data_IF_411857452294
#
_entry.id   IF_411857452294
#
_cell.length_a   1.000
_cell.length_b   1.000
_cell.length_c   1.000
_cell.angle_alpha   90.00
_cell.angle_beta   90.00
_cell.angle_gamma   90.00
#
_symmetry.space_group_name_H-M   'P 1'
#
loop_
_entity.id
_entity.type
_entity.pdbx_description
1 polymer ?
2 polymer ?
3 non-polymer ?
4 non-polymer ?
5 non-polymer ?
6 non-polymer ?
7 water ?
#
# COMPACT_ATOMS: atom_id res chain seq x y z
N UNK A 1 9.71 -6.29 23.08
CA UNK A 1 9.70 -6.63 21.62
C UNK A 1 10.91 -7.49 21.49
N UNK A 2 10.82 -8.52 20.65
CA UNK A 2 11.94 -9.46 20.43
C UNK A 2 13.16 -8.70 19.92
N UNK A 3 12.95 -7.55 19.19
CA UNK A 3 14.04 -6.78 18.65
C UNK A 3 14.59 -5.71 19.61
N UNK A 4 14.10 -5.63 20.81
CA UNK A 4 14.46 -4.59 21.69
C UNK A 4 15.96 -4.59 22.02
N UNK A 5 16.63 -5.74 21.98
CA UNK A 5 18.02 -5.74 22.35
C UNK A 5 18.90 -5.53 21.19
N UNK A 6 18.45 -5.39 19.95
CA UNK A 6 19.28 -5.23 18.79
C UNK A 6 19.45 -3.78 18.41
N UNK A 7 20.67 -3.36 18.09
CA UNK A 7 20.95 -2.01 17.65
C UNK A 7 20.06 -1.66 16.45
N UNK A 8 19.65 -0.38 16.40
CA UNK A 8 18.92 0.16 15.24
C UNK A 8 19.62 -0.13 13.93
N UNK A 9 20.96 0.20 13.91
CA UNK A 9 21.68 0.05 12.67
C UNK A 9 21.77 -1.41 12.24
N UNK A 10 21.90 -2.32 13.23
CA UNK A 10 21.91 -3.73 12.94
C UNK A 10 20.60 -4.25 12.39
N UNK A 11 19.48 -3.73 12.91
CA UNK A 11 18.17 -4.09 12.38
C UNK A 11 18.02 -3.67 10.91
N UNK A 12 18.48 -2.45 10.59
CA UNK A 12 18.45 -1.96 9.22
C UNK A 12 19.30 -2.83 8.31
N UNK A 13 20.53 -3.13 8.78
CA UNK A 13 21.43 -3.96 7.99
C UNK A 13 20.82 -5.35 7.75
N UNK A 14 20.22 -5.93 8.76
CA UNK A 14 19.60 -7.24 8.60
C UNK A 14 18.33 -7.19 7.76
N UNK A 15 17.58 -6.09 7.78
CA UNK A 15 16.46 -5.93 6.87
C UNK A 15 16.92 -5.99 5.44
N UNK A 16 18.05 -5.33 5.13
CA UNK A 16 18.60 -5.36 3.80
C UNK A 16 19.06 -6.77 3.40
N UNK A 17 19.67 -7.51 4.33
CA UNK A 17 20.04 -8.90 4.05
C UNK A 17 18.80 -9.76 3.81
N UNK A 18 17.75 -9.57 4.62
CA UNK A 18 16.54 -10.33 4.49
C UNK A 18 15.90 -10.04 3.16
N UNK A 19 15.94 -8.80 2.66
CA UNK A 19 15.41 -8.49 1.36
C UNK A 19 16.16 -9.30 0.28
N UNK A 20 17.48 -9.32 0.35
CA UNK A 20 18.29 -10.04 -0.62
C UNK A 20 17.95 -11.52 -0.63
N UNK A 21 17.68 -12.07 0.55
CA UNK A 21 17.35 -13.45 0.75
C UNK A 21 15.88 -13.77 0.48
N UNK A 22 15.06 -12.76 0.15
CA UNK A 22 13.60 -12.94 0.00
C UNK A 22 12.90 -13.53 1.22
N UNK A 23 13.40 -13.08 2.37
CA UNK A 23 12.84 -13.43 3.67
C UNK A 23 12.02 -12.28 4.19
N UNK A 24 10.84 -12.05 3.62
CA UNK A 24 10.13 -10.83 3.88
C UNK A 24 9.50 -10.75 5.27
N UNK A 25 9.11 -11.89 5.85
CA UNK A 25 8.62 -11.84 7.20
C UNK A 25 9.73 -11.44 8.16
N UNK A 26 10.94 -11.95 7.97
CA UNK A 26 12.06 -11.46 8.77
C UNK A 26 12.32 -10.00 8.53
N UNK A 27 12.28 -9.56 7.27
CA UNK A 27 12.50 -8.17 6.94
C UNK A 27 11.53 -7.28 7.68
N UNK A 28 10.24 -7.66 7.70
CA UNK A 28 9.23 -6.90 8.39
C UNK A 28 9.48 -6.84 9.87
N UNK A 29 9.87 -7.95 10.47
CA UNK A 29 10.17 -7.96 11.90
C UNK A 29 11.35 -7.06 12.23
N UNK A 30 12.39 -7.06 11.40
CA UNK A 30 13.52 -6.17 11.62
C UNK A 30 13.09 -4.72 11.51
N UNK A 31 12.30 -4.39 10.50
CA UNK A 31 11.89 -3.01 10.30
C UNK A 31 10.92 -2.54 11.40
N UNK A 32 10.02 -3.41 11.88
CA UNK A 32 9.20 -3.08 13.03
C UNK A 32 10.08 -2.75 14.22
N UNK A 33 11.10 -3.57 14.46
CA UNK A 33 12.03 -3.27 15.51
C UNK A 33 12.71 -1.94 15.36
N UNK A 34 13.10 -1.61 14.14
CA UNK A 34 13.74 -0.34 13.88
C UNK A 34 12.79 0.82 14.16
N UNK A 35 11.52 0.72 13.71
CA UNK A 35 10.55 1.77 13.99
C UNK A 35 10.37 1.93 15.49
N UNK A 36 10.32 0.86 16.22
CA UNK A 36 10.08 0.89 17.62
C UNK A 36 11.24 1.44 18.42
N UNK A 37 12.38 1.73 17.82
CA UNK A 37 13.44 2.50 18.49
C UNK A 37 13.01 3.94 18.77
N UNK A 38 12.03 4.45 18.01
CA UNK A 38 11.45 5.74 18.30
C UNK A 38 11.97 6.88 17.49
N UNK A 39 13.03 6.68 16.75
CA UNK A 39 13.56 7.71 15.86
C UNK A 39 12.79 7.72 14.56
N UNK A 40 12.77 8.87 13.90
CA UNK A 40 12.20 9.00 12.57
C UNK A 40 12.98 8.17 11.56
N UNK A 41 12.35 7.76 10.47
CA UNK A 41 12.95 6.97 9.42
C UNK A 41 13.39 7.85 8.29
N UNK A 42 14.53 7.54 7.72
CA UNK A 42 15.05 8.13 6.50
C UNK A 42 14.23 7.67 5.30
N UNK A 43 14.45 8.27 4.14
CA UNK A 43 13.79 7.85 2.91
C UNK A 43 14.04 6.38 2.64
N UNK A 44 15.30 5.96 2.70
CA UNK A 44 15.63 4.56 2.45
C UNK A 44 14.96 3.65 3.42
N UNK A 45 14.94 4.04 4.68
CA UNK A 45 14.31 3.21 5.70
C UNK A 45 12.81 3.10 5.50
N UNK A 46 12.14 4.17 5.14
CA UNK A 46 10.70 4.12 4.84
C UNK A 46 10.44 3.11 3.74
N UNK A 47 11.29 3.16 2.69
CA UNK A 47 11.16 2.21 1.59
C UNK A 47 11.36 0.77 2.05
N UNK A 48 12.30 0.51 2.93
CA UNK A 48 12.49 -0.83 3.45
C UNK A 48 11.27 -1.30 4.22
N UNK A 49 10.71 -0.42 5.05
CA UNK A 49 9.50 -0.74 5.80
C UNK A 49 8.37 -1.17 4.86
N UNK A 50 8.16 -0.35 3.83
CA UNK A 50 7.08 -0.63 2.94
C UNK A 50 7.33 -1.87 2.08
N UNK A 51 8.54 -2.10 1.58
CA UNK A 51 8.82 -3.32 0.85
C UNK A 51 8.54 -4.55 1.71
N UNK A 52 8.96 -4.51 2.95
CA UNK A 52 8.80 -5.67 3.80
C UNK A 52 7.33 -6.02 3.98
N UNK A 53 6.54 -5.06 4.44
CA UNK A 53 5.15 -5.36 4.72
C UNK A 53 4.35 -5.58 3.47
N UNK A 54 4.66 -4.90 2.36
CA UNK A 54 3.95 -5.10 1.09
C UNK A 54 4.09 -6.54 0.66
N UNK A 55 5.28 -7.10 0.80
CA UNK A 55 5.52 -8.49 0.37
C UNK A 55 4.81 -9.46 1.32
N UNK A 56 4.85 -9.22 2.62
CA UNK A 56 4.15 -10.09 3.58
C UNK A 56 2.65 -10.07 3.29
N UNK A 57 2.04 -8.90 3.23
CA UNK A 57 0.60 -8.81 2.99
C UNK A 57 0.30 -9.29 1.61
N UNK A 58 1.18 -9.15 0.61
CA UNK A 58 0.88 -9.62 -0.69
C UNK A 58 0.74 -11.13 -0.79
N UNK A 59 1.53 -11.88 -0.07
CA UNK A 59 1.36 -13.31 -0.04
C UNK A 59 0.02 -13.66 0.60
N UNK A 60 -0.35 -12.95 1.64
CA UNK A 60 -1.60 -13.23 2.31
C UNK A 60 -2.81 -12.87 1.42
N UNK A 61 -2.76 -11.77 0.73
CA UNK A 61 -3.85 -11.37 -0.17
C UNK A 61 -4.00 -12.40 -1.29
N UNK A 62 -2.88 -12.87 -1.87
CA UNK A 62 -2.96 -13.86 -2.94
C UNK A 62 -3.59 -15.13 -2.40
N UNK A 63 -3.22 -15.58 -1.21
CA UNK A 63 -3.77 -16.79 -0.63
C UNK A 63 -5.26 -16.62 -0.35
N UNK A 64 -5.61 -15.48 0.22
CA UNK A 64 -7.01 -15.20 0.55
C UNK A 64 -7.87 -15.25 -0.68
N UNK A 65 -7.39 -14.69 -1.78
CA UNK A 65 -8.18 -14.69 -3.02
C UNK A 65 -8.39 -16.12 -3.53
N UNK A 66 -7.39 -16.98 -3.43
CA UNK A 66 -7.54 -18.37 -3.87
C UNK A 66 -8.58 -19.03 -3.01
N UNK A 67 -8.49 -18.88 -1.70
CA UNK A 67 -9.44 -19.54 -0.78
C UNK A 67 -10.83 -19.00 -0.88
N UNK A 68 -10.97 -17.71 -1.05
CA UNK A 68 -12.28 -17.08 -1.24
C UNK A 68 -12.97 -17.60 -2.51
N UNK A 69 -12.19 -17.79 -3.57
CA UNK A 69 -12.74 -18.33 -4.81
C UNK A 69 -13.25 -19.74 -4.62
N UNK A 70 -12.48 -20.58 -3.93
CA UNK A 70 -12.90 -21.94 -3.64
C UNK A 70 -14.18 -21.92 -2.81
N UNK A 71 -14.22 -21.04 -1.83
CA UNK A 71 -15.39 -20.93 -0.93
C UNK A 71 -16.62 -20.47 -1.72
N UNK A 72 -16.47 -19.51 -2.58
CA UNK A 72 -17.56 -19.05 -3.41
C UNK A 72 -18.08 -20.19 -4.30
N UNK A 73 -17.22 -20.97 -4.91
CA UNK A 73 -17.72 -22.07 -5.75
C UNK A 73 -18.47 -23.05 -4.88
N UNK A 74 -18.01 -23.33 -3.67
CA UNK A 74 -18.68 -24.28 -2.75
C UNK A 74 -20.11 -23.87 -2.40
N UNK A 75 -20.41 -22.60 -2.59
CA UNK A 75 -21.71 -22.05 -2.30
C UNK A 75 -22.62 -21.96 -3.55
N UNK A 76 -22.15 -22.45 -4.68
CA UNK A 76 -23.01 -22.51 -5.89
C UNK A 76 -24.02 -23.69 -5.86
N UNK A 77 -25.14 -23.54 -6.58
CA UNK A 77 -26.10 -24.66 -6.78
C UNK A 77 -25.45 -25.91 -7.40
N UNK A 78 -25.74 -27.06 -6.78
CA UNK A 78 -25.23 -28.34 -7.24
C UNK A 78 -23.85 -28.66 -6.71
N UNK A 79 -23.24 -27.76 -5.91
CA UNK A 79 -21.93 -28.06 -5.26
C UNK A 79 -22.13 -28.96 -4.05
N UNK A 80 -21.33 -29.99 -3.95
CA UNK A 80 -21.44 -30.94 -2.84
C UNK A 80 -20.99 -30.29 -1.51
N UNK A 81 -21.70 -30.60 -0.41
CA UNK A 81 -21.29 -30.12 0.91
C UNK A 81 -19.97 -30.76 1.34
N UNK A 82 -19.02 -29.96 1.79
CA UNK A 82 -17.72 -30.48 2.20
C UNK A 82 -17.38 -30.07 3.62
N UNK A 83 -18.32 -29.50 4.36
CA UNK A 83 -18.01 -29.19 5.71
C UNK A 83 -17.42 -27.81 5.88
N UNK A 84 -16.99 -27.51 7.11
CA UNK A 84 -16.59 -26.15 7.48
C UNK A 84 -15.15 -25.82 7.10
N UNK A 85 -14.39 -26.75 6.55
CA UNK A 85 -12.92 -26.55 6.46
C UNK A 85 -12.53 -25.38 5.56
N UNK A 86 -13.17 -25.22 4.40
CA UNK A 86 -12.75 -24.10 3.50
C UNK A 86 -13.04 -22.76 4.20
N UNK A 87 -14.21 -22.56 4.81
CA UNK A 87 -14.46 -21.35 5.54
C UNK A 87 -13.47 -21.16 6.65
N UNK A 88 -13.19 -22.21 7.43
CA UNK A 88 -12.27 -22.10 8.53
C UNK A 88 -10.90 -21.63 8.07
N UNK A 89 -10.38 -22.24 7.02
CA UNK A 89 -9.03 -21.92 6.60
C UNK A 89 -8.99 -20.55 5.95
N UNK A 90 -10.03 -20.18 5.17
CA UNK A 90 -10.10 -18.79 4.69
C UNK A 90 -10.11 -17.81 5.84
N UNK A 91 -10.87 -18.09 6.89
CA UNK A 91 -10.88 -17.27 8.06
C UNK A 91 -9.54 -17.16 8.74
N UNK A 92 -8.80 -18.27 8.81
CA UNK A 92 -7.45 -18.29 9.38
C UNK A 92 -6.56 -17.31 8.65
N UNK A 93 -6.52 -17.44 7.33
CA UNK A 93 -5.68 -16.57 6.51
C UNK A 93 -6.14 -15.13 6.64
N UNK A 94 -7.47 -14.91 6.62
CA UNK A 94 -8.01 -13.57 6.77
C UNK A 94 -7.59 -12.93 8.07
N UNK A 95 -7.65 -13.68 9.16
CA UNK A 95 -7.31 -13.14 10.44
C UNK A 95 -5.83 -12.77 10.49
N UNK A 96 -4.99 -13.59 9.90
CA UNK A 96 -3.58 -13.24 9.89
C UNK A 96 -3.30 -12.01 9.04
N UNK A 97 -3.97 -11.87 7.93
CA UNK A 97 -3.87 -10.69 7.06
C UNK A 97 -4.30 -9.46 7.85
N UNK A 98 -5.43 -9.52 8.53
CA UNK A 98 -5.92 -8.43 9.33
C UNK A 98 -4.92 -8.08 10.39
N UNK A 99 -4.26 -9.06 10.99
CA UNK A 99 -3.26 -8.78 11.99
C UNK A 99 -2.06 -8.06 11.44
N UNK A 100 -1.60 -8.38 10.26
CA UNK A 100 -0.51 -7.65 9.63
C UNK A 100 -0.93 -6.19 9.35
N UNK A 101 -2.12 -6.02 8.78
CA UNK A 101 -2.58 -4.67 8.56
C UNK A 101 -2.69 -3.86 9.84
N UNK A 102 -3.18 -4.49 10.90
CA UNK A 102 -3.28 -3.81 12.19
C UNK A 102 -1.90 -3.43 12.73
N UNK A 103 -0.91 -4.30 12.50
CA UNK A 103 0.46 -4.04 12.94
C UNK A 103 1.00 -2.80 12.24
N UNK A 104 0.82 -2.72 10.91
CA UNK A 104 1.30 -1.58 10.15
C UNK A 104 0.59 -0.31 10.58
N UNK A 105 -0.75 -0.37 10.68
CA UNK A 105 -1.52 0.79 11.11
C UNK A 105 -1.08 1.24 12.48
N UNK A 106 -0.75 0.30 13.34
CA UNK A 106 -0.28 0.63 14.68
C UNK A 106 1.05 1.35 14.68
N UNK A 107 1.98 0.93 13.83
CA UNK A 107 3.24 1.65 13.68
C UNK A 107 3.04 3.05 13.20
N UNK A 108 2.16 3.21 12.23
CA UNK A 108 1.86 4.56 11.71
C UNK A 108 1.24 5.44 12.75
N UNK A 109 0.40 4.91 13.59
CA UNK A 109 -0.25 5.66 14.65
C UNK A 109 0.65 5.89 15.86
N UNK A 110 1.67 5.08 16.05
CA UNK A 110 2.53 5.12 17.25
C UNK A 110 4.00 4.97 16.87
N UNK A 111 4.63 5.99 16.33
CA UNK A 111 4.13 7.36 16.24
C UNK A 111 4.64 7.96 14.92
N UNK A 112 4.70 7.18 13.85
CA UNK A 112 5.34 7.66 12.61
C UNK A 112 4.68 8.89 12.02
N UNK A 113 3.34 8.84 11.88
CA UNK A 113 2.66 9.95 11.23
C UNK A 113 2.79 11.25 12.04
N UNK A 114 2.58 11.19 13.34
CA UNK A 114 2.57 12.40 14.12
C UNK A 114 3.91 13.11 14.09
N UNK A 115 5.02 12.40 13.90
CA UNK A 115 6.29 13.09 13.85
C UNK A 115 6.70 13.42 12.46
N UNK A 116 5.99 13.07 11.41
CA UNK A 116 6.34 13.29 10.03
C UNK A 116 5.90 14.67 9.56
N UNK A 117 6.83 15.58 9.39
CA UNK A 117 6.51 16.95 9.03
C UNK A 117 6.84 17.28 7.58
N UNK A 118 7.79 16.62 6.97
CA UNK A 118 8.15 16.93 5.59
C UNK A 118 7.15 16.26 4.72
N UNK A 119 6.86 16.84 3.55
CA UNK A 119 5.89 16.25 2.65
C UNK A 119 6.21 14.85 2.26
N UNK A 120 7.46 14.59 1.98
CA UNK A 120 7.85 13.27 1.48
C UNK A 120 7.55 12.21 2.51
N UNK A 121 7.81 12.46 3.76
CA UNK A 121 7.53 11.43 4.76
C UNK A 121 6.04 11.39 5.07
N UNK A 122 5.39 12.54 5.28
CA UNK A 122 4.01 12.53 5.65
C UNK A 122 3.14 11.92 4.60
N UNK A 123 3.32 12.28 3.34
CA UNK A 123 2.54 11.71 2.26
C UNK A 123 2.77 10.21 2.16
N UNK A 124 4.04 9.77 2.26
CA UNK A 124 4.33 8.36 2.16
C UNK A 124 3.57 7.58 3.26
N UNK A 125 3.58 8.08 4.49
CA UNK A 125 2.90 7.38 5.60
C UNK A 125 1.39 7.43 5.48
N UNK A 126 0.82 8.55 5.05
CA UNK A 126 -0.61 8.62 4.87
C UNK A 126 -1.06 7.72 3.74
N UNK A 127 -0.27 7.64 2.66
CA UNK A 127 -0.53 6.68 1.57
C UNK A 127 -0.53 5.26 2.12
N UNK A 128 0.47 4.93 2.97
CA UNK A 128 0.51 3.58 3.57
C UNK A 128 -0.71 3.34 4.41
N UNK A 129 -1.15 4.34 5.19
CA UNK A 129 -2.36 4.19 5.98
C UNK A 129 -3.56 3.85 5.09
N UNK A 130 -3.72 4.61 4.00
CA UNK A 130 -4.77 4.31 3.03
C UNK A 130 -4.65 2.89 2.47
N UNK A 131 -3.43 2.50 2.09
CA UNK A 131 -3.21 1.18 1.53
C UNK A 131 -3.64 0.08 2.47
N UNK A 132 -3.23 0.14 3.75
CA UNK A 132 -3.52 -0.96 4.65
C UNK A 132 -4.98 -0.96 5.08
N UNK A 133 -5.63 0.20 5.16
CA UNK A 133 -7.10 0.16 5.28
C UNK A 133 -7.73 -0.39 4.03
N UNK A 134 -7.19 -0.13 2.83
CA UNK A 134 -7.73 -0.73 1.62
C UNK A 134 -7.62 -2.25 1.66
N UNK A 135 -6.47 -2.79 2.12
CA UNK A 135 -6.34 -4.22 2.23
C UNK A 135 -7.32 -4.79 3.22
N UNK A 136 -7.61 -4.10 4.33
CA UNK A 136 -8.65 -4.50 5.24
C UNK A 136 -10.03 -4.51 4.53
N UNK A 137 -10.27 -3.47 3.74
CA UNK A 137 -11.54 -3.36 3.02
C UNK A 137 -11.76 -4.47 2.03
N UNK A 138 -10.68 -5.00 1.44
CA UNK A 138 -10.79 -6.09 0.47
C UNK A 138 -11.42 -7.32 1.07
N UNK A 139 -11.28 -7.52 2.38
CA UNK A 139 -11.82 -8.70 3.05
C UNK A 139 -12.97 -8.42 3.97
N UNK A 140 -13.37 -7.18 4.10
CA UNK A 140 -14.40 -6.80 5.02
C UNK A 140 -15.76 -7.11 4.50
N UNK A 141 -16.61 -7.59 5.40
CA UNK A 141 -17.98 -7.97 5.05
C UNK A 141 -18.98 -7.59 6.09
N UNK A 142 -18.55 -7.04 7.21
CA UNK A 142 -19.54 -6.78 8.22
C UNK A 142 -19.94 -5.37 8.45
N UNK A 143 -20.36 -5.11 9.70
CA UNK A 143 -20.91 -3.76 10.06
C UNK A 143 -19.97 -2.59 9.99
N UNK A 144 -18.68 -2.81 10.29
CA UNK A 144 -17.64 -1.84 10.11
C UNK A 144 -17.05 -1.70 8.66
N UNK A 145 -17.48 -2.41 7.61
CA UNK A 145 -16.98 -2.19 6.25
C UNK A 145 -17.02 -0.74 5.81
N UNK A 146 -18.15 -0.06 6.07
CA UNK A 146 -18.25 1.33 5.67
C UNK A 146 -17.22 2.17 6.36
N UNK A 147 -16.98 1.91 7.63
CA UNK A 147 -16.02 2.73 8.39
C UNK A 147 -14.60 2.39 7.91
N UNK A 148 -14.29 1.14 7.54
CA UNK A 148 -12.96 0.81 7.04
C UNK A 148 -12.72 1.54 5.75
N UNK A 149 -13.71 1.51 4.82
CA UNK A 149 -13.64 2.21 3.59
C UNK A 149 -13.43 3.70 3.81
N UNK A 150 -14.17 4.30 4.73
CA UNK A 150 -14.08 5.69 5.09
C UNK A 150 -12.66 6.05 5.57
N UNK A 151 -12.10 5.16 6.38
CA UNK A 151 -10.73 5.39 6.91
C UNK A 151 -9.69 5.40 5.77
N UNK A 152 -9.83 4.46 4.84
CA UNK A 152 -8.93 4.44 3.67
C UNK A 152 -9.04 5.76 2.92
N UNK A 153 -10.30 6.12 2.60
CA UNK A 153 -10.62 7.33 1.83
C UNK A 153 -9.97 8.54 2.49
N UNK A 154 -10.20 8.68 3.81
CA UNK A 154 -9.72 9.86 4.55
C UNK A 154 -8.21 9.97 4.53
N UNK A 155 -7.54 8.84 4.71
CA UNK A 155 -6.04 8.84 4.69
C UNK A 155 -5.55 9.23 3.32
N UNK A 156 -6.12 8.63 2.27
CA UNK A 156 -5.73 8.95 0.91
C UNK A 156 -5.99 10.42 0.60
N UNK A 157 -7.13 10.94 1.03
CA UNK A 157 -7.46 12.34 0.74
C UNK A 157 -6.51 13.30 1.43
N UNK A 158 -6.16 13.05 2.67
CA UNK A 158 -5.21 13.86 3.38
C UNK A 158 -3.89 13.89 2.63
N UNK A 159 -3.44 12.72 2.23
CA UNK A 159 -2.16 12.56 1.48
C UNK A 159 -2.22 13.34 0.16
N UNK A 160 -3.35 13.22 -0.54
CA UNK A 160 -3.55 13.94 -1.81
C UNK A 160 -3.47 15.42 -1.64
N UNK A 161 -4.12 15.91 -0.62
CA UNK A 161 -4.12 17.35 -0.41
C UNK A 161 -2.71 17.89 -0.17
N UNK A 162 -1.92 17.18 0.65
CA UNK A 162 -0.54 17.60 0.89
C UNK A 162 0.29 17.48 -0.38
N UNK A 163 0.14 16.36 -1.08
CA UNK A 163 0.99 16.13 -2.25
C UNK A 163 0.70 17.18 -3.33
N UNK A 164 -0.54 17.60 -3.51
CA UNK A 164 -0.83 18.60 -4.52
C UNK A 164 -0.23 19.95 -4.17
N UNK A 165 -0.17 20.27 -2.90
CA UNK A 165 0.42 21.54 -2.44
C UNK A 165 1.91 21.54 -2.42
N UNK A 166 2.54 20.40 -2.13
CA UNK A 166 3.94 20.39 -1.77
C UNK A 166 4.88 19.65 -2.71
N UNK A 167 4.38 18.85 -3.64
CA UNK A 167 5.23 18.02 -4.53
C UNK A 167 4.93 18.30 -5.95
N UNK A 168 5.92 18.14 -6.85
CA UNK A 168 5.64 18.27 -8.30
C UNK A 168 4.81 17.11 -8.75
N UNK A 169 4.10 17.29 -9.90
CA UNK A 169 3.20 16.26 -10.38
C UNK A 169 3.93 14.98 -10.84
N UNK A 170 5.24 15.01 -11.04
CA UNK A 170 6.04 13.87 -11.38
C UNK A 170 6.61 13.14 -10.18
N UNK A 171 6.45 13.66 -8.96
CA UNK A 171 7.08 13.00 -7.85
C UNK A 171 6.59 11.56 -7.74
N UNK A 172 7.44 10.57 -7.60
CA UNK A 172 6.99 9.17 -7.57
C UNK A 172 6.03 8.86 -6.41
N UNK A 173 6.20 9.47 -5.25
CA UNK A 173 5.31 9.26 -4.14
C UNK A 173 3.92 9.81 -4.51
N UNK A 174 3.86 11.01 -5.03
CA UNK A 174 2.59 11.61 -5.46
C UNK A 174 1.94 10.72 -6.51
N UNK A 175 2.69 10.25 -7.48
CA UNK A 175 2.16 9.36 -8.51
C UNK A 175 1.64 8.06 -7.97
N UNK A 176 2.43 7.41 -7.08
CA UNK A 176 2.00 6.15 -6.54
C UNK A 176 0.75 6.26 -5.65
N UNK A 177 0.68 7.38 -4.93
CA UNK A 177 -0.51 7.71 -4.14
C UNK A 177 -1.74 7.80 -5.04
N UNK A 178 -1.63 8.62 -6.10
CA UNK A 178 -2.77 8.82 -6.99
C UNK A 178 -3.16 7.49 -7.65
N UNK A 179 -2.18 6.70 -8.07
CA UNK A 179 -2.43 5.37 -8.61
C UNK A 179 -3.25 4.57 -7.63
N UNK A 180 -2.81 4.49 -6.39
CA UNK A 180 -3.50 3.65 -5.41
C UNK A 180 -4.85 4.19 -5.02
N UNK A 181 -5.00 5.51 -4.96
CA UNK A 181 -6.30 6.08 -4.66
C UNK A 181 -7.28 5.77 -5.80
N UNK A 182 -6.77 5.78 -7.04
CA UNK A 182 -7.61 5.39 -8.20
C UNK A 182 -8.05 3.96 -8.09
N UNK A 183 -7.15 3.06 -7.69
CA UNK A 183 -7.51 1.66 -7.48
C UNK A 183 -8.56 1.53 -6.39
N UNK A 184 -8.40 2.26 -5.28
CA UNK A 184 -9.44 2.34 -4.24
C UNK A 184 -10.79 2.70 -4.83
N UNK A 185 -10.83 3.75 -5.64
CA UNK A 185 -12.13 4.16 -6.22
C UNK A 185 -12.74 3.05 -7.04
N UNK A 186 -11.91 2.39 -7.85
CA UNK A 186 -12.40 1.40 -8.79
C UNK A 186 -12.85 0.10 -8.11
N UNK A 187 -12.01 -0.38 -7.21
CA UNK A 187 -12.14 -1.75 -6.64
C UNK A 187 -12.89 -1.76 -5.31
N UNK A 188 -12.80 -0.70 -4.54
CA UNK A 188 -13.35 -0.66 -3.19
C UNK A 188 -14.61 0.18 -3.10
N UNK A 189 -14.56 1.38 -3.67
CA UNK A 189 -15.58 2.39 -3.46
C UNK A 189 -16.66 2.37 -4.54
N UNK A 190 -16.62 1.45 -5.49
CA UNK A 190 -17.66 1.38 -6.51
C UNK A 190 -17.81 2.69 -7.26
N UNK A 191 -16.65 3.28 -7.60
CA UNK A 191 -16.57 4.60 -8.27
C UNK A 191 -15.65 4.54 -9.44
N UNK A 192 -15.98 3.73 -10.47
CA UNK A 192 -15.07 3.60 -11.60
C UNK A 192 -14.82 4.91 -12.33
N UNK A 193 -15.86 5.78 -12.45
CA UNK A 193 -15.64 7.05 -13.12
C UNK A 193 -14.66 7.89 -12.39
N UNK A 194 -14.70 7.94 -11.06
CA UNK A 194 -13.73 8.70 -10.30
C UNK A 194 -12.33 8.12 -10.50
N UNK A 195 -12.25 6.80 -10.50
CA UNK A 195 -10.93 6.14 -10.73
C UNK A 195 -10.32 6.55 -12.04
N UNK A 196 -11.15 6.51 -13.10
CA UNK A 196 -10.67 6.83 -14.42
C UNK A 196 -10.28 8.33 -14.50
N UNK A 197 -11.10 9.21 -13.96
CA UNK A 197 -10.78 10.62 -14.00
C UNK A 197 -9.49 10.92 -13.27
N UNK A 198 -9.28 10.33 -12.08
CA UNK A 198 -8.10 10.59 -11.31
C UNK A 198 -6.89 10.06 -12.06
N UNK A 199 -6.95 8.87 -12.63
CA UNK A 199 -5.80 8.33 -13.35
C UNK A 199 -5.45 9.20 -14.54
N UNK A 200 -6.45 9.64 -15.30
CA UNK A 200 -6.20 10.52 -16.47
C UNK A 200 -5.56 11.80 -16.08
N UNK A 201 -6.15 12.52 -15.13
CA UNK A 201 -5.63 13.82 -14.69
C UNK A 201 -4.20 13.68 -14.19
N UNK A 202 -3.98 12.64 -13.39
CA UNK A 202 -2.63 12.42 -12.83
C UNK A 202 -1.62 12.22 -13.94
N UNK A 203 -1.94 11.32 -14.89
CA UNK A 203 -1.07 11.05 -16.01
C UNK A 203 -0.78 12.30 -16.79
N UNK A 204 -1.78 13.07 -17.16
CA UNK A 204 -1.56 14.23 -17.98
C UNK A 204 -0.75 15.32 -17.29
N UNK A 205 -0.99 15.54 -16.03
CA UNK A 205 -0.22 16.54 -15.28
C UNK A 205 1.23 16.13 -15.17
N UNK A 206 1.49 14.86 -14.98
CA UNK A 206 2.86 14.36 -14.92
C UNK A 206 3.53 14.52 -16.28
N UNK A 207 2.83 14.16 -17.39
CA UNK A 207 3.43 14.29 -18.67
C UNK A 207 3.96 15.71 -18.92
N UNK A 208 3.17 16.70 -18.54
CA UNK A 208 3.49 18.10 -18.74
C UNK A 208 4.68 18.59 -17.92
N UNK A 209 5.10 17.85 -16.93
CA UNK A 209 6.21 18.20 -16.07
C UNK A 209 7.46 17.38 -16.31
N UNK A 210 7.41 16.40 -17.17
CA UNK A 210 8.58 15.55 -17.41
C UNK A 210 9.76 16.37 -17.93
N UNK A 211 9.54 17.46 -18.63
CA UNK A 211 10.63 18.22 -19.24
C UNK A 211 11.56 18.78 -18.22
N UNK A 212 11.17 18.89 -16.94
CA UNK A 212 11.95 19.48 -15.89
C UNK A 212 12.98 18.47 -15.32
N UNK A 213 12.88 17.19 -15.66
CA UNK A 213 13.54 16.11 -14.98
C UNK A 213 14.82 15.68 -15.63
N UNK A 214 15.77 15.25 -14.79
CA UNK A 214 16.94 14.53 -15.23
C UNK A 214 16.54 13.20 -15.87
N UNK A 215 17.49 12.53 -16.54
CA UNK A 215 17.22 11.21 -17.11
C UNK A 215 16.79 10.19 -16.07
N UNK A 216 17.47 10.16 -14.94
CA UNK A 216 17.13 9.22 -13.94
C UNK A 216 15.76 9.47 -13.29
N UNK A 217 15.41 10.72 -13.01
CA UNK A 217 14.11 11.04 -12.49
C UNK A 217 13.03 10.73 -13.49
N UNK A 218 13.25 11.02 -14.75
CA UNK A 218 12.37 10.67 -15.81
C UNK A 218 12.03 9.22 -15.81
N UNK A 219 13.03 8.36 -15.65
CA UNK A 219 12.78 6.92 -15.57
C UNK A 219 11.89 6.56 -14.39
N UNK A 220 12.15 7.12 -13.24
CA UNK A 220 11.37 6.83 -12.03
C UNK A 220 9.91 7.22 -12.28
N UNK A 221 9.68 8.40 -12.79
CA UNK A 221 8.32 8.89 -12.96
C UNK A 221 7.56 8.14 -14.03
N UNK A 222 8.22 7.87 -15.16
CA UNK A 222 7.57 7.23 -16.26
C UNK A 222 7.19 5.80 -15.89
N UNK A 223 7.93 5.14 -15.01
CA UNK A 223 7.58 3.81 -14.57
C UNK A 223 6.17 3.80 -13.95
N UNK A 224 5.88 4.74 -13.07
CA UNK A 224 4.57 4.82 -12.40
C UNK A 224 3.50 5.29 -13.35
N UNK A 225 3.86 6.22 -14.24
CA UNK A 225 2.92 6.66 -15.26
C UNK A 225 2.46 5.52 -16.10
N UNK A 226 3.32 4.57 -16.42
CA UNK A 226 2.92 3.44 -17.20
C UNK A 226 1.87 2.59 -16.52
N UNK A 227 1.94 2.47 -15.19
CA UNK A 227 0.92 1.75 -14.43
C UNK A 227 -0.40 2.44 -14.52
N UNK A 228 -0.45 3.75 -14.45
CA UNK A 228 -1.67 4.52 -14.63
C UNK A 228 -2.27 4.21 -16.02
N UNK A 229 -1.44 4.22 -17.04
CA UNK A 229 -1.88 3.90 -18.39
C UNK A 229 -2.40 2.49 -18.49
N UNK A 230 -1.68 1.52 -17.90
CA UNK A 230 -2.14 0.15 -17.93
C UNK A 230 -3.51 0.00 -17.29
N UNK A 231 -3.75 0.65 -16.19
CA UNK A 231 -5.07 0.59 -15.58
C UNK A 231 -6.11 1.26 -16.46
N UNK A 232 -5.79 2.40 -17.05
CA UNK A 232 -6.72 3.05 -17.95
C UNK A 232 -7.13 2.12 -19.07
N UNK A 233 -6.19 1.39 -19.61
CA UNK A 233 -6.44 0.39 -20.67
C UNK A 233 -7.35 -0.69 -20.17
N UNK A 234 -7.16 -1.18 -18.99
CA UNK A 234 -7.99 -2.20 -18.42
C UNK A 234 -9.41 -1.71 -18.12
N UNK A 235 -9.58 -0.44 -17.82
CA UNK A 235 -10.84 0.12 -17.37
C UNK A 235 -11.67 0.80 -18.45
N UNK A 236 -11.06 1.11 -19.60
CA UNK A 236 -11.74 1.79 -20.65
C UNK A 236 -11.74 1.05 -21.98
N UNK B 1 -7.32 -6.91 -10.01
CA UNK B 1 -6.88 -6.88 -11.40
C UNK B 1 -6.03 -5.68 -11.80
N UNK B 2 -6.31 -4.49 -11.21
CA UNK B 2 -5.57 -3.35 -11.42
C UNK B 2 -4.19 -3.43 -10.80
N UNK B 3 -3.28 -2.65 -11.38
CA UNK B 3 -1.97 -2.46 -10.87
C UNK B 3 -2.00 -1.41 -9.76
N UNK B 4 -1.36 -1.68 -8.65
CA UNK B 4 -1.08 -0.69 -7.65
C UNK B 4 0.38 -0.36 -7.59
N UNK B 5 0.77 0.60 -6.74
CA UNK B 5 2.12 1.13 -6.82
C UNK B 5 3.12 0.10 -6.31
N UNK B 6 4.34 0.18 -6.81
CA UNK B 6 5.44 -0.51 -6.14
C UNK B 6 5.58 0.02 -4.72
N UNK B 7 6.20 -0.77 -3.87
CA UNK B 7 6.44 -0.43 -2.47
C UNK B 7 7.49 0.69 -2.27
N UNK B 8 8.50 0.65 -3.09
CA UNK B 8 9.66 1.57 -3.00
C UNK B 8 9.41 2.75 -3.93
N UNK B 9 9.39 3.96 -3.38
CA UNK B 9 9.11 5.17 -4.17
C UNK B 9 10.07 6.25 -3.77
N UNK B 10 10.54 6.98 -4.73
CA UNK B 10 11.44 8.12 -4.32
C UNK B 10 11.46 9.23 -5.33
X LIG C 1 -23.74 -34.28 -5.68
X LIG D 1 21.69 2.02 20.26
X LIG E 1 9.66 4.62 -9.86
X LIG F 1 -7.85 -23.62 9.81
X LIG G 1 -6.64 9.53 8.35
X LIG H 1 9.13 -15.04 4.15
X LIG I 1 -9.53 -1.32 -22.93
X LIG J 1 -19.04 7.51 -17.91
X LIG K 1 27.33 -3.74 11.58
X LIG L 1 10.32 12.15 20.63
X LIG L 1 10.63 12.02 19.27
X LIG L 1 11.07 13.33 21.18
X LIG L 1 10.18 14.41 21.29
X LIG L 1 11.73 13.18 22.53
X LIG L 1 12.24 14.49 22.85
X LIG M 1 -8.89 -2.03 12.32
X LIG M 1 -10.06 -1.56 11.66
X LIG M 1 -7.77 -0.99 12.19
X LIG M 1 -8.19 0.24 12.79
X LIG M 1 -6.53 -1.44 12.92
X LIG M 1 -6.27 -0.50 13.94
X LIG N 1 10.17 -9.54 24.36
X LIG N 1 10.22 -8.84 25.54
X LIG N 1 10.13 -11.07 24.52
X LIG N 1 10.64 -11.25 23.25
X LIG N 1 11.06 -12.04 25.28
X LIG N 1 11.03 -12.32 26.70
#
# INVERSE_FOLDING_TARGET
GAMGSMERASLIQKAKLAEQAERYEDMAAFMKGAVEKGEELSCEERNLLSVAYKNVVGGQRAAWRVLSSIEQKSNEEGSEEKGPEVREYREKVETELQGVCDTVLGLLDSHLIKEAGDAESRVFYLKMKGDYYRYLAEVATGDDKKRIIDSARSAYQEAMDISKKEMPPTNPIRLGLALNFSVFHYEIANSPEEAISLAKTTFDEAMADLHTLSEDSYKDSTLIMQLLRDNLTLWT
RAHSSPASLQ
MG MG
MG MG
MG MG
CL CL
CL CL
CL CL
CL CL
CA CA
MG MG
GOL C1 O1 C2 O2 C3 O3
GOL C1 O1 C2 O2 C3 O3
GOL C1 O1 C2 O2 C3 O3
#
